data_IF_668212308205
#
_entry.id   IF_668212308205
#
_cell.length_a   1.000
_cell.length_b   1.000
_cell.length_c   1.000
_cell.angle_alpha   90.00
_cell.angle_beta   90.00
_cell.angle_gamma   90.00
#
_symmetry.space_group_name_H-M   'P 1'
#
loop_
_entity.id
_entity.type
_entity.pdbx_description
1 polymer ?
#
# COMPACT_ATOMS: atom_id res chain seq x y z
N UNK A 1 -4.66 -3.73 14.56
CA UNK A 1 -4.48 -2.54 14.65
C UNK A 1 -3.17 -1.66 15.29
N UNK A 2 -2.86 -0.67 15.43
CA UNK A 2 -1.84 0.09 16.51
C UNK A 2 -2.60 0.02 17.91
N UNK A 3 -1.95 0.31 18.91
CA UNK A 3 -2.51 0.39 19.65
C UNK A 3 -1.59 1.84 20.01
N UNK A 4 -2.50 2.43 20.72
CA UNK A 4 -2.43 3.75 20.59
C UNK A 4 -2.41 4.29 22.18
N UNK A 5 -1.57 5.27 22.34
CA UNK A 5 -1.67 6.17 23.82
C UNK A 5 -2.78 6.88 23.88
N UNK A 6 -2.64 7.47 24.76
CA UNK A 6 -4.32 8.55 25.43
C UNK A 6 -4.19 9.42 24.64
N UNK A 7 -3.18 9.98 23.96
CA UNK A 7 -3.60 11.10 22.84
C UNK A 7 -3.87 10.69 21.64
N UNK A 8 -4.00 9.24 21.42
CA UNK A 8 -4.60 8.95 20.44
C UNK A 8 -3.67 8.55 18.86
N UNK A 9 -1.98 8.37 19.36
CA UNK A 9 -0.85 8.51 18.90
C UNK A 9 -0.14 6.61 18.94
N UNK A 10 0.27 6.22 17.76
CA UNK A 10 0.96 4.67 18.06
C UNK A 10 1.91 4.41 19.00
N UNK A 11 1.97 4.00 19.45
CA UNK A 11 2.71 3.15 20.61
C UNK A 11 3.97 2.51 20.11
N UNK A 12 5.35 2.86 20.29
CA UNK A 12 6.30 2.11 19.72
C UNK A 12 6.58 0.85 20.65
N UNK A 13 6.62 -0.41 19.84
CA UNK A 13 7.14 -0.99 20.57
C UNK A 13 7.99 -1.50 21.14
N UNK A 14 8.96 -1.13 20.02
CA UNK A 14 10.68 -1.55 20.25
C UNK A 14 11.20 -0.42 19.35
N UNK A 15 12.26 0.28 19.39
CA UNK A 15 13.22 0.79 19.00
C UNK A 15 14.68 -0.04 18.98
N UNK A 16 15.49 -0.08 17.93
CA UNK A 16 17.15 -0.36 17.21
C UNK A 16 17.35 0.75 16.69
N UNK A 17 18.48 0.80 16.92
CA UNK A 17 19.54 1.16 16.34
C UNK A 17 20.64 0.63 15.78
N UNK A 18 21.31 0.42 14.10
CA UNK A 18 21.99 0.07 14.00
C UNK A 18 23.01 0.29 13.04
N UNK A 19 24.53 0.24 13.04
CA UNK A 19 25.50 0.79 12.13
C UNK A 19 24.79 -0.23 10.66
N UNK A 20 24.90 0.43 9.93
CA UNK A 20 24.65 -0.47 8.26
C UNK A 20 26.07 0.08 7.45
N UNK A 21 26.99 -1.26 7.39
CA UNK A 21 27.97 -1.03 6.45
C UNK A 21 27.22 -0.49 5.01
N UNK A 22 27.73 0.37 4.03
CA UNK A 22 27.24 0.74 3.07
C UNK A 22 27.60 0.63 1.93
N UNK A 23 28.34 -0.41 2.25
CA UNK A 23 29.24 -1.29 0.74
C UNK A 23 28.27 -2.15 0.41
N UNK A 24 27.41 -1.48 -0.98
CA UNK A 24 26.50 -2.34 -1.92
C UNK A 24 27.52 -3.04 -2.64
N UNK A 25 26.75 -4.66 -2.83
CA UNK A 25 27.90 -5.30 -3.84
C UNK A 25 27.71 -4.15 -5.08
N UNK A 26 28.71 -4.41 -6.32
CA UNK A 26 28.62 -3.95 -7.78
C UNK A 26 27.73 -4.36 -8.35
N UNK A 27 26.50 -4.80 -8.06
CA UNK A 27 25.88 -5.73 -8.94
C UNK A 27 24.73 -4.72 -9.66
N UNK A 28 24.59 -4.92 -10.76
CA UNK A 28 23.51 -4.12 -11.68
C UNK A 28 22.02 -4.93 -10.98
N UNK A 29 21.59 -3.49 -11.58
CA UNK A 29 19.97 -3.57 -10.44
C UNK A 29 19.26 -4.02 -11.87
N UNK A 30 18.52 -4.46 -11.36
CA UNK A 30 17.18 -5.07 -12.77
C UNK A 30 15.92 -4.77 -11.96
N UNK A 31 15.01 -3.80 -12.61
CA UNK A 31 13.77 -3.28 -11.70
C UNK A 31 12.68 -4.00 -12.45
N UNK A 32 12.08 -4.79 -11.24
CA UNK A 32 10.74 -5.34 -12.05
C UNK A 32 9.59 -4.77 -11.70
N UNK A 33 8.41 -4.31 -12.52
CA UNK A 33 7.61 -3.62 -12.59
C UNK A 33 6.23 -4.71 -13.34
N UNK A 34 5.24 -3.78 -13.09
CA UNK A 34 3.75 -4.23 -13.72
C UNK A 34 3.15 -4.06 -14.98
N UNK A 35 3.40 -4.87 -16.12
CA UNK A 35 2.73 -4.37 -17.46
C UNK A 35 1.49 -3.81 -17.35
N UNK A 36 0.71 -4.80 -16.05
CA UNK A 36 -0.72 -4.66 -16.69
C UNK A 36 -1.29 -3.47 -15.82
N UNK A 37 -2.38 -2.80 -15.75
CA UNK A 37 -2.63 -1.81 -15.19
C UNK A 37 -3.73 -2.14 -13.62
N UNK A 38 -2.60 -1.93 -12.34
CA UNK A 38 -2.21 -2.36 -11.39
C UNK A 38 -2.82 -0.73 -10.23
N UNK A 39 -3.44 -1.15 -9.44
CA UNK A 39 -3.23 -0.55 -8.06
C UNK A 39 -2.34 -0.59 -7.71
N UNK A 40 -1.71 -1.22 -7.89
CA UNK A 40 -0.23 -1.75 -6.67
C UNK A 40 0.85 -0.52 -7.18
N UNK A 41 0.82 -0.42 -8.60
CA UNK A 41 1.80 0.31 -8.73
C UNK A 41 1.40 2.07 -8.90
N UNK A 42 0.29 1.89 -8.75
CA UNK A 42 -0.51 3.55 -8.78
C UNK A 42 -0.37 3.62 -7.08
N UNK A 43 -0.47 3.12 -6.45
CA UNK A 43 -0.23 3.48 -5.22
C UNK A 43 1.37 3.16 -4.68
N UNK A 44 2.09 2.73 -5.41
CA UNK A 44 3.86 3.09 -5.13
C UNK A 44 4.16 4.09 -5.63
N UNK A 45 3.64 4.77 -6.75
CA UNK A 45 3.65 5.88 -7.75
C UNK A 45 3.18 7.22 -6.74
N UNK A 46 1.84 6.99 -5.89
CA UNK A 46 1.42 7.71 -4.88
C UNK A 46 2.38 8.05 -3.94
N UNK A 47 3.24 7.07 -3.70
CA UNK A 47 4.24 6.96 -2.15
C UNK A 47 5.09 7.82 -2.82
N UNK A 48 6.00 7.35 -4.26
CA UNK A 48 7.03 8.15 -4.42
C UNK A 48 6.88 9.60 -4.65
N UNK A 49 6.01 9.99 -5.37
CA UNK A 49 5.19 10.99 -5.47
C UNK A 49 5.40 12.09 -4.42
N UNK A 50 4.80 11.39 -3.58
CA UNK A 50 4.30 11.94 -2.25
C UNK A 50 5.62 12.45 -1.25
N UNK A 51 6.21 11.41 -1.11
CA UNK A 51 7.32 11.52 -0.16
C UNK A 51 8.39 12.30 -0.71
N UNK A 52 8.23 12.23 -2.06
CA UNK A 52 9.66 13.70 -2.77
C UNK A 52 8.74 14.66 -3.41
N UNK A 53 7.89 15.27 -2.37
CA UNK A 53 6.67 16.11 -2.83
C UNK A 53 7.82 17.62 -2.08
N UNK A 54 8.04 18.55 -2.85
CA UNK A 54 8.93 19.80 -2.28
C UNK A 54 10.11 20.31 -3.06
N UNK A 55 11.43 19.94 -2.21
CA UNK A 55 12.58 20.29 -3.03
C UNK A 55 13.29 18.97 -3.55
N UNK A 56 12.20 18.26 -3.62
CA UNK A 56 13.06 16.64 -4.19
C UNK A 56 12.13 16.50 -5.43
N UNK A 57 10.90 17.12 -5.32
CA UNK A 57 9.94 16.83 -6.42
C UNK A 57 10.70 16.23 -7.81
N UNK A 58 11.43 16.80 -8.08
CA UNK A 58 12.32 16.57 -9.66
C UNK A 58 11.96 14.55 -9.44
N UNK A 59 12.51 14.27 -8.28
CA UNK A 59 12.54 12.87 -8.40
C UNK A 59 11.79 11.98 -8.83
N UNK A 60 10.59 12.68 -8.67
CA UNK A 60 9.49 11.81 -8.92
C UNK A 60 8.62 12.11 -9.48
N UNK A 61 8.31 13.73 -10.35
CA UNK A 61 7.53 14.57 -10.81
C UNK A 61 5.99 14.16 -11.12
N UNK A 62 5.50 12.78 -12.17
CA UNK A 62 4.56 12.77 -12.97
C UNK A 62 3.75 12.01 -12.05
N UNK A 63 2.55 12.29 -12.23
CA UNK A 63 1.32 11.57 -11.96
C UNK A 63 1.33 10.43 -11.39
N UNK A 64 1.20 9.74 -10.50
CA UNK A 64 0.60 8.40 -10.39
C UNK A 64 -0.24 7.51 -11.34
N UNK A 65 0.18 6.70 -12.12
CA UNK A 65 -0.50 6.23 -12.20
C UNK A 65 -0.81 4.62 -12.52
N UNK A 66 -1.86 3.01 -12.59
CA UNK A 66 -1.90 2.02 -12.44
C UNK A 66 -0.69 1.39 -13.90
N UNK A 67 -0.37 2.02 -14.27
CA UNK A 67 0.50 1.77 -15.00
C UNK A 67 1.83 2.34 -14.97
N UNK A 68 2.90 1.70 -14.60
CA UNK A 68 4.15 1.97 -14.10
C UNK A 68 5.00 3.22 -15.04
N UNK A 69 5.11 2.61 -16.39
CA UNK A 69 5.52 3.08 -17.41
C UNK A 69 5.57 4.86 -17.04
N UNK A 70 3.77 4.92 -17.32
CA UNK A 70 3.30 6.67 -17.73
C UNK A 70 4.08 6.99 -16.18
N UNK A 71 4.53 6.63 -15.03
CA UNK A 71 4.69 7.54 -13.94
C UNK A 71 6.21 7.74 -13.52
N UNK A 72 6.82 6.87 -14.35
CA UNK A 72 8.53 7.08 -13.88
C UNK A 72 9.54 8.86 -14.42
N UNK A 73 10.14 8.86 -13.81
CA UNK A 73 10.57 10.31 -14.13
C UNK A 73 10.84 10.28 -15.52
N UNK A 74 11.58 9.60 -16.03
CA UNK A 74 12.77 8.73 -17.32
C UNK A 74 12.01 7.78 -18.43
N UNK A 75 12.07 8.01 -19.18
CA UNK A 75 11.64 6.37 -20.08
C UNK A 75 12.29 5.57 -19.59
N UNK A 76 11.48 4.11 -19.15
CA UNK A 76 12.10 2.71 -18.74
C UNK A 76 13.26 2.07 -19.54
N UNK A 77 13.29 2.38 -20.62
CA UNK A 77 14.18 2.08 -21.71
C UNK A 77 15.63 2.06 -21.57
N UNK A 78 15.56 3.61 -20.70
CA UNK A 78 17.07 4.23 -21.01
C UNK A 78 17.86 3.85 -19.48
N UNK A 79 17.39 3.97 -18.51
CA UNK A 79 18.63 3.96 -17.82
C UNK A 79 18.81 2.46 -16.22
N UNK A 80 17.42 1.90 -16.31
CA UNK A 80 18.36 0.61 -15.48
C UNK A 80 17.73 -0.48 -16.54
N UNK A 81 17.81 -2.16 -16.38
CA UNK A 81 17.44 -2.86 -16.81
C UNK A 81 16.30 -3.27 -16.17
N UNK A 82 15.05 -2.27 -16.95
CA UNK A 82 13.46 -2.95 -16.62
C UNK A 82 12.92 -4.20 -17.23
N UNK A 83 12.28 -4.90 -16.02
CA UNK A 83 11.66 -5.99 -16.88
C UNK A 83 10.31 -6.14 -16.51
N UNK A 84 9.28 -6.41 -17.11
CA UNK A 84 8.30 -6.28 -16.86
C UNK A 84 7.69 -7.64 -16.84
N UNK A 85 6.83 -7.61 -15.76
CA UNK A 85 5.96 -8.91 -15.34
C UNK A 85 4.30 -8.51 -15.33
N UNK A 86 2.96 -9.35 -15.79
CA UNK A 86 2.05 -9.58 -15.04
C UNK A 86 1.71 -9.90 -13.96
N UNK A 87 0.96 -9.37 -12.95
CA UNK A 87 0.40 -9.42 -11.87
C UNK A 87 2.12 -9.56 -10.80
N UNK A 88 0.99 -8.97 -9.23
CA UNK A 88 2.31 -9.10 -8.42
C UNK A 88 3.11 -10.29 -8.21
N UNK A 89 2.53 -12.05 -8.93
CA UNK A 89 2.78 -13.29 -8.10
C UNK A 89 4.31 -13.35 -9.45
N UNK A 90 4.36 -12.71 -10.64
CA UNK A 90 5.21 -12.94 -11.61
C UNK A 90 6.30 -11.44 -11.40
N UNK A 91 6.27 -10.84 -10.76
CA UNK A 91 7.05 -9.58 -10.15
C UNK A 91 7.91 -10.21 -9.29
N UNK A 92 6.79 -10.75 -7.99
CA UNK A 92 7.98 -11.28 -6.90
C UNK A 92 8.83 -12.61 -7.63
N UNK A 93 8.68 -13.43 -8.34
CA UNK A 93 9.27 -14.56 -8.87
C UNK A 93 10.37 -14.24 -9.55
N UNK A 94 10.02 -12.96 -10.65
CA UNK A 94 11.21 -12.77 -11.47
C UNK A 94 12.26 -11.72 -10.20
N UNK A 95 11.82 -11.05 -9.35
CA UNK A 95 12.55 -10.47 -8.05
C UNK A 95 13.51 -11.64 -7.19
N UNK A 96 12.99 -12.85 -6.89
CA UNK A 96 13.71 -13.74 -6.60
C UNK A 96 14.30 -14.69 -7.63
N UNK A 97 14.08 -15.17 -8.35
CA UNK A 97 15.17 -15.06 -9.76
C UNK A 97 16.07 -14.60 -10.29
N UNK A 98 15.86 -13.20 -9.21
CA UNK A 98 17.76 -12.35 -10.39
C UNK A 98 17.97 -11.70 -8.61
N UNK A 99 19.47 -12.26 -9.06
CA UNK A 99 20.45 -11.56 -7.59
C UNK A 99 20.60 -10.23 -8.81
N UNK A 100 20.11 -8.99 -7.30
CA UNK A 100 20.23 -7.79 -7.67
C UNK A 100 18.69 -7.44 -8.23
N UNK A 101 17.47 -7.53 -8.40
CA UNK A 101 16.39 -7.66 -9.05
C UNK A 101 15.85 -7.14 -7.39
N UNK A 102 15.04 -5.82 -7.82
CA UNK A 102 14.69 -5.37 -7.33
C UNK A 102 13.20 -5.06 -7.92
N UNK A 103 11.93 -4.72 -6.61
CA UNK A 103 10.48 -4.60 -6.85
C UNK A 103 9.33 -4.28 -6.30
N UNK A 104 8.59 -4.04 -6.35
CA UNK A 104 6.89 -3.50 -5.65
C UNK A 104 6.17 -4.72 -5.63
N UNK A 105 5.63 -4.92 -4.69
CA UNK A 105 3.92 -5.73 -4.19
C UNK A 105 3.39 -5.76 -2.91
N UNK A 106 2.58 -6.53 -2.77
CA UNK A 106 2.03 -6.93 -1.89
C UNK A 106 2.99 -7.89 -0.81
N UNK A 107 2.97 -7.38 0.48
CA UNK A 107 3.99 -7.95 1.80
C UNK A 107 3.56 -9.50 1.41
N UNK A 108 2.71 -9.95 1.20
CA UNK A 108 2.09 -11.27 1.02
C UNK A 108 3.11 -11.98 0.41
N UNK A 109 3.24 -11.61 -0.62
CA UNK A 109 4.11 -12.09 -2.21
C UNK A 109 5.73 -12.23 -2.00
N UNK A 110 6.07 -11.13 -1.03
CA UNK A 110 7.23 -10.86 -0.56
C UNK A 110 7.14 -12.03 0.38
N UNK A 111 6.58 -12.75 1.30
CA UNK A 111 6.65 -13.31 2.51
C UNK A 111 6.49 -15.07 1.57
N UNK A 112 5.36 -15.23 0.80
CA UNK A 112 5.21 -16.48 0.37
C UNK A 112 6.54 -16.77 -0.57
N UNK A 113 7.49 -15.54 -1.48
CA UNK A 113 8.80 -16.13 -1.45
C UNK A 113 10.16 -15.77 -0.67
N UNK A 114 10.05 -16.05 0.34
CA UNK A 114 10.89 -15.83 0.85
C UNK A 114 11.89 -14.40 0.54
N UNK A 115 11.67 -13.70 0.31
CA UNK A 115 12.29 -11.66 -0.09
C UNK A 115 12.28 -11.11 0.75
N UNK A 116 13.59 -10.75 0.92
CA UNK A 116 14.16 -10.02 1.59
C UNK A 116 13.03 -8.38 1.65
N UNK A 117 12.66 -7.76 2.36
CA UNK A 117 11.90 -6.70 2.12
C UNK A 117 12.54 -5.40 2.58
N UNK A 118 12.67 -3.99 2.35
CA UNK A 118 13.07 -3.11 2.71
C UNK A 118 12.30 -2.37 4.09
N UNK A 119 13.09 -1.93 4.93
CA UNK A 119 12.66 -0.73 5.98
C UNK A 119 12.62 0.67 4.95
N UNK A 120 11.39 0.94 5.49
CA UNK A 120 10.55 2.47 4.47
C UNK A 120 11.11 3.51 5.46
N UNK A 121 11.88 4.85 5.20
CA UNK A 121 12.04 5.80 5.73
C UNK A 121 10.90 6.83 5.88
N UNK A 122 10.01 6.93 6.87
CA UNK A 122 8.76 7.70 7.36
C UNK A 122 8.73 9.14 7.23
N UNK A 123 8.13 9.78 7.39
CA UNK A 123 7.86 11.47 7.85
C UNK A 123 8.17 11.67 9.47
N UNK A 124 8.30 10.86 10.42
CA UNK A 124 9.03 10.83 11.53
C UNK A 124 10.80 10.51 11.73
N UNK A 125 11.22 10.40 10.32
CA UNK A 125 12.63 9.90 10.52
C UNK A 125 13.23 8.19 10.30
N UNK A 126 11.97 7.64 10.77
CA UNK A 126 12.05 6.33 11.36
C UNK A 126 12.39 5.39 9.97
N UNK A 127 13.18 4.12 10.43
CA UNK A 127 13.28 2.99 8.91
C UNK A 127 11.94 2.08 9.65
N UNK A 128 10.87 1.77 9.16
CA UNK A 128 10.26 1.24 9.54
C UNK A 128 9.73 0.24 8.81
N UNK A 129 9.56 -1.39 9.03
CA UNK A 129 9.59 -2.65 8.09
C UNK A 129 7.72 -2.67 8.25
N UNK A 130 7.34 -3.20 6.71
CA UNK A 130 6.07 -3.40 6.24
C UNK A 130 5.10 -3.88 7.44
N UNK A 131 4.38 -3.70 8.22
CA UNK A 131 2.95 -4.03 9.07
C UNK A 131 2.32 -3.82 9.13
N UNK A 132 1.09 -4.42 9.68
CA UNK A 132 -0.92 -4.36 9.47
C UNK A 132 -0.58 -2.80 10.78
N UNK A 133 0.27 -2.85 11.99
CA UNK A 133 0.05 -1.64 12.63
C UNK A 133 0.92 -0.69 11.99
N UNK A 134 1.73 -0.68 11.65
CA UNK A 134 2.44 0.56 11.19
C UNK A 134 1.41 1.10 9.69
N UNK A 135 1.04 0.20 9.09
CA UNK A 135 0.20 0.83 7.40
C UNK A 135 -1.30 1.05 8.49
N UNK A 136 -1.48 0.82 9.04
CA UNK A 136 -3.08 1.57 9.90
C UNK A 136 -2.66 2.93 10.52
N UNK A 137 -1.88 2.79 10.89
CA UNK A 137 -1.22 4.66 11.34
C UNK A 137 -1.38 4.80 10.17
N UNK A 138 -0.33 5.06 9.41
CA UNK A 138 -0.32 5.78 8.00
C UNK A 138 -1.29 6.00 7.78
N UNK A 139 -2.21 4.80 7.27
CA UNK A 139 -3.59 5.27 6.50
C UNK A 139 -4.94 6.37 7.77
N UNK A 140 -4.51 5.95 9.01
CA UNK A 140 -5.16 6.86 9.79
C UNK A 140 -4.73 8.28 9.93
N UNK A 141 -3.85 8.65 9.16
CA UNK A 141 -3.17 9.93 9.51
C UNK A 141 -4.30 10.89 8.02
N UNK A 142 -4.83 9.90 7.04
CA UNK A 142 -5.32 10.61 5.97
C UNK A 142 -6.76 11.05 6.15
N UNK A 143 -7.31 11.42 4.77
CA UNK A 143 -8.31 12.07 4.46
C UNK A 143 -9.34 10.88 3.98
N UNK A 144 -10.73 10.79 4.84
CA UNK A 144 -11.50 9.84 4.54
C UNK A 144 -12.69 10.75 3.57
N UNK A 145 -12.43 10.35 2.34
CA UNK A 145 -13.31 10.66 1.27
C UNK A 145 -15.14 10.76 1.55
N UNK A 146 -16.13 11.61 1.03
CA UNK A 146 -17.22 11.47 1.05
C UNK A 146 -18.03 9.99 0.65
N UNK A 147 -17.26 9.80 -0.63
CA UNK A 147 -17.37 8.20 -1.26
C UNK A 147 -16.80 6.87 -0.62
N UNK A 148 -15.54 7.46 0.43
CA UNK A 148 -15.55 6.09 1.62
C UNK A 148 -13.97 6.24 0.99
N UNK A 149 -13.37 6.77 -0.29
CA UNK A 149 -11.95 6.36 -0.52
C UNK A 149 -11.06 7.10 0.19
N UNK A 150 -9.57 7.00 0.39
CA UNK A 150 -8.90 7.72 1.62
C UNK A 150 -7.64 8.41 0.41
N UNK A 151 -7.58 9.52 1.00
CA UNK A 151 -6.28 10.29 0.37
C UNK A 151 -5.38 9.94 1.80
N UNK A 152 -4.15 9.75 1.22
CA UNK A 152 -2.51 9.36 2.23
C UNK A 152 -1.88 10.57 2.20
N UNK A 153 -1.70 11.38 3.17
CA UNK A 153 -0.75 12.34 3.73
C UNK A 153 0.15 11.48 3.94
N UNK A 154 1.35 12.07 3.32
CA UNK A 154 3.30 11.23 3.05
C UNK A 154 3.79 12.44 3.83
N UNK A 155 3.48 13.56 3.71
CA UNK A 155 4.00 14.50 4.87
C UNK A 155 4.09 14.44 6.34
N UNK A 156 3.01 14.06 6.87
CA UNK A 156 2.20 14.17 8.07
C UNK A 156 3.21 13.21 8.97
N UNK A 157 3.74 13.42 10.02
CA UNK A 157 4.85 12.76 10.88
C UNK A 157 4.18 12.02 11.64
N UNK A 158 3.81 11.13 11.64
CA UNK A 158 3.56 9.85 12.74
C UNK A 158 4.37 8.60 12.60
N UNK A 159 4.98 8.51 14.28
CA UNK A 159 6.18 7.92 14.83
C UNK A 159 5.12 6.26 14.20
N UNK A 160 6.21 5.90 14.38
CA UNK A 160 5.85 3.58 13.69
C UNK A 160 5.14 3.44 12.49
N UNK A 161 4.86 4.67 11.58
CA UNK A 161 3.91 4.12 10.12
C UNK A 161 5.02 4.05 9.31
N UNK A 162 4.26 2.70 8.48
CA UNK A 162 5.05 2.20 7.00
C UNK A 162 3.98 3.05 6.08
N UNK A 163 5.00 3.82 5.32
CA UNK A 163 4.27 5.10 4.23
C UNK A 163 3.77 4.49 3.51
N UNK A 164 4.03 3.01 2.84
CA UNK A 164 3.74 2.21 1.54
C UNK A 164 2.25 1.44 1.80
N UNK A 165 1.56 2.29 2.26
CA UNK A 165 -0.21 1.78 2.59
C UNK A 165 -0.98 1.98 1.26
N UNK A 166 -2.45 0.99 1.39
CA UNK A 166 -4.00 1.01 0.78
C UNK A 166 -4.50 0.81 1.69
N UNK A 167 -5.98 0.87 1.33
CA UNK A 167 -6.83 0.58 1.44
C UNK A 167 -7.33 -0.38 0.44
N UNK A 168 -7.95 -1.75 0.41
CA UNK A 168 -9.05 -2.11 -1.12
C UNK A 168 -10.33 -1.61 -1.25
N UNK A 169 -10.69 -1.63 -2.33
CA UNK A 169 -11.61 -0.64 -2.30
C UNK A 169 -13.05 -1.87 -3.16
N UNK A 170 -14.09 -2.10 -2.62
CA UNK A 170 -14.99 -2.70 -3.37
C UNK A 170 -16.05 -1.66 -3.97
N UNK A 171 -15.82 -1.53 -5.17
CA UNK A 171 -16.88 -1.70 -5.94
C UNK A 171 -18.23 -1.87 -6.61
N UNK A 172 -19.45 -1.08 -6.12
CA UNK A 172 -20.81 -1.23 -5.93
C UNK A 172 -21.72 -0.73 -6.87
N UNK A 173 -22.41 -0.99 -7.30
CA UNK A 173 -23.41 -0.39 -7.98
C UNK A 173 -24.15 0.72 -6.69
N UNK A 174 -24.52 2.07 -7.46
CA UNK A 174 -25.38 2.72 -6.62
C UNK A 174 -26.58 2.80 -6.65
N UNK A 175 -27.64 2.78 -5.88
CA UNK A 175 -28.91 2.48 -5.53
C UNK A 175 -29.72 2.51 -7.29
N UNK A 176 -29.13 4.18 -7.57
CA UNK A 176 -29.70 4.63 -9.07
C UNK A 176 -29.46 3.72 -10.04
N UNK A 177 -28.91 2.93 -10.00
CA UNK A 177 -28.85 1.80 -11.09
C UNK A 177 -29.61 0.96 -11.47
N UNK A 178 -30.45 0.30 -10.14
CA UNK A 178 -31.85 -0.15 -10.23
C UNK A 178 -31.94 -1.39 -10.18
N UNK A 179 -30.73 -2.11 -10.27
CA UNK A 179 -30.08 -3.45 -9.78
C UNK A 179 -31.65 -4.26 -8.75
N UNK A 180 -31.22 -5.36 -9.31
CA UNK A 180 -31.91 -6.48 -7.90
C UNK A 180 -32.27 -6.31 -6.74
N UNK A 181 -33.25 -5.81 -5.79
CA UNK A 181 -33.14 -5.38 -4.38
C UNK A 181 -32.54 -6.99 -3.80
N UNK A 182 -32.67 -8.01 -3.87
CA UNK A 182 -32.27 -9.36 -3.09
C UNK A 182 -31.09 -9.96 -3.58
N UNK A 183 -30.68 -9.28 -4.66
CA UNK A 183 -28.97 -9.24 -5.28
C UNK A 183 -28.03 -8.15 -4.16
N UNK A 184 -28.59 -7.31 -4.56
CA UNK A 184 -28.08 -6.32 -3.70
C UNK A 184 -27.72 -6.46 -2.38
N UNK A 185 -28.47 -6.71 -1.13
CA UNK A 185 -29.25 -7.07 -0.22
C UNK A 185 -27.67 -8.24 -0.03
N UNK A 186 -27.36 -9.17 -0.54
CA UNK A 186 -26.23 -10.52 -0.59
C UNK A 186 -25.14 -9.66 -0.81
N UNK A 187 -24.73 -8.98 -1.65
CA UNK A 187 -23.85 -7.78 -2.05
C UNK A 187 -23.06 -6.78 -0.66
N UNK A 188 -24.26 -6.63 -0.07
CA UNK A 188 -23.79 -5.97 0.99
C UNK A 188 -24.19 -6.46 2.33
N UNK A 189 -24.68 -7.42 2.40
CA UNK A 189 -24.15 -8.81 3.20
C UNK A 189 -22.38 -9.63 3.18
N UNK A 190 -22.02 -9.76 2.27
CA UNK A 190 -20.94 -10.16 1.73
C UNK A 190 -19.69 -9.00 2.12
N UNK A 191 -20.21 -7.88 1.24
CA UNK A 191 -18.87 -6.62 1.81
C UNK A 191 -19.06 -6.82 3.63
N UNK A 192 -19.87 -6.67 4.66
CA UNK A 192 -19.80 -6.43 5.96
C UNK A 192 -19.08 -7.87 6.30
N UNK A 193 -19.34 -9.08 5.49
CA UNK A 193 -18.53 -10.07 5.86
C UNK A 193 -17.27 -9.99 5.43
N UNK A 194 -16.52 -9.20 4.18
CA UNK A 194 -15.36 -9.23 4.16
C UNK A 194 -14.78 -8.05 5.14
N UNK A 195 -15.15 -7.14 5.17
CA UNK A 195 -14.84 -6.09 5.94
C UNK A 195 -14.61 -6.78 7.79
N UNK A 196 -15.75 -7.37 8.42
CA UNK A 196 -15.70 -7.66 9.54
C UNK A 196 -14.87 -9.14 10.14
N UNK A 197 -14.68 -10.53 9.00
CA UNK A 197 -14.27 -11.49 9.00
C UNK A 197 -13.23 -11.51 8.62
N UNK A 198 -12.57 -11.42 7.35
CA UNK A 198 -11.53 -11.79 6.95
C UNK A 198 -10.51 -11.39 7.37
N UNK A 199 -10.09 -10.02 7.84
CA UNK A 199 -8.75 -9.37 8.30
C UNK A 199 -8.62 -10.28 9.41
N UNK A 200 -10.22 -11.37 10.14
CA UNK A 200 -9.37 -11.84 11.30
C UNK A 200 -8.64 -13.54 10.67
N UNK A 201 -9.21 -13.75 9.53
CA UNK A 201 -9.28 -15.69 9.76
C UNK A 201 -8.14 -15.41 8.96
N UNK A 202 -7.28 -15.02 8.32
CA UNK A 202 -5.96 -15.18 7.75
C UNK A 202 -5.22 -13.96 7.78
N UNK A 203 -4.36 -13.67 9.14
CA UNK A 203 -3.56 -12.69 9.92
C UNK A 203 -2.22 -13.11 8.80
N UNK A 204 -1.95 -13.99 8.74
CA UNK A 204 -0.24 -14.41 7.77
C UNK A 204 0.23 -14.05 6.62
N UNK A 205 -1.58 -13.08 5.97
CA UNK A 205 -1.61 -12.53 4.46
C UNK A 205 -1.26 -11.30 4.75
N UNK A 206 -0.98 -10.95 6.04
CA UNK A 206 -0.66 -8.97 6.71
C UNK A 206 -1.49 -7.95 5.83
N UNK A 207 -2.89 -8.25 6.28
CA UNK A 207 -3.99 -7.52 5.54
C UNK A 207 -4.48 -6.93 7.15
N UNK A 208 -4.27 -5.51 7.47
CA UNK A 208 -4.77 -4.79 8.72
C UNK A 208 -6.12 -4.87 8.51
N UNK A 209 -6.77 -5.28 9.37
CA UNK A 209 -8.37 -4.82 9.67
C UNK A 209 -8.44 -3.32 9.91
N UNK A 210 -9.92 -2.65 9.08
CA UNK A 210 -10.21 -1.71 9.16
C UNK A 210 -10.67 -1.45 10.54
N UNK A 211 -10.41 -0.66 11.23
CA UNK A 211 -11.41 -0.28 12.48
C UNK A 211 -11.15 1.73 12.58
N UNK A 212 -12.19 1.84 13.88
CA UNK A 212 -12.60 3.46 14.05
C UNK A 212 -13.33 4.24 12.60
N UNK A 213 -12.88 5.40 12.48
CA UNK A 213 -13.66 6.68 11.47
C UNK A 213 -13.58 5.94 9.65
N UNK A 214 -12.59 4.96 9.18
CA UNK A 214 -12.86 3.85 7.79
C UNK A 214 -13.73 3.28 8.40
N UNK A 215 -13.81 2.25 9.34
CA UNK A 215 -15.19 1.50 9.29
C UNK A 215 -16.68 2.06 9.18
N UNK A 216 -16.27 2.96 10.18
CA UNK A 216 -17.61 3.53 10.18
C UNK A 216 -18.17 4.11 9.13
N UNK A 217 -17.37 4.58 7.64
CA UNK A 217 -17.61 4.89 6.49
C UNK A 217 -17.37 3.89 5.82
N UNK A 218 -16.95 2.93 6.07
CA UNK A 218 -16.85 1.96 5.01
C UNK A 218 -18.49 1.25 5.11
N UNK A 219 -18.73 0.53 6.41
CA UNK A 219 -20.14 0.34 7.16
C UNK A 219 -21.40 1.67 6.29
N UNK A 220 -21.19 2.39 6.68
CA UNK A 220 -21.57 3.61 6.21
C UNK A 220 -22.19 3.72 4.26
N UNK A 221 -21.54 2.91 3.60
CA UNK A 221 -21.11 2.94 2.63
C UNK A 221 -22.02 1.82 2.07
N UNK A 222 -21.86 0.48 2.95
CA UNK A 222 -22.11 -0.66 2.36
C UNK A 222 -23.86 -0.61 2.74
N UNK A 223 -24.26 0.07 3.47
CA UNK A 223 -25.91 0.72 4.13
C UNK A 223 -26.16 1.32 2.57
N UNK A 224 -25.59 1.57 1.92
CA UNK A 224 -26.26 2.68 0.50
C UNK A 224 -26.45 1.31 -0.68
N UNK A 225 -26.04 0.38 -0.76
CA UNK A 225 -26.25 -1.14 -1.38
C UNK A 225 -27.64 -1.85 -1.03
N UNK A 226 -28.34 -0.86 -2.37
CA UNK A 226 -29.54 -1.63 -2.18
C UNK A 226 -30.28 -1.85 -3.42
#
# INVERSE_FOLDING_TARGET
MPVLDKKGKPTIASTSEKVVNIDLPKLPITVYYRTDSSGTSEQFGKFLKGANAGENERLWPKTASGTFANQTPNNISTFFNFQGASGSALVAAGVKGKVGGIGYGEVSWATDNKLAVANIRNAAGEFIAPSAAGTSAFLGGGTIQANGSLIADYKKSIPGAYPIGTASYGLVYPASAGKDAATQKIVAEWHTYMLQKCPAKFPEKGYAQITGPLYDKAMAQIAKIK
#
